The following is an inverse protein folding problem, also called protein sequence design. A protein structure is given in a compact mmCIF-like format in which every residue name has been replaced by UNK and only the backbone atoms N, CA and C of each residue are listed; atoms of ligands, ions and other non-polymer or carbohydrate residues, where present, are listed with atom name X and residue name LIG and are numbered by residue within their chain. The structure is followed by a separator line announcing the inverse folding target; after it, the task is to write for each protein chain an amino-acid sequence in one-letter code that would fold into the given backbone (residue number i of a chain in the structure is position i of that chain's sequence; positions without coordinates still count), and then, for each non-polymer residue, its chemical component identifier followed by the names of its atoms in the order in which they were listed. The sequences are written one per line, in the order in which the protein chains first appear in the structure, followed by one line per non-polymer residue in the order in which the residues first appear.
data_IF_616732063967
#
_entry.id   IF_616732063967
#
_cell.length_a   1.000
_cell.length_b   1.000
_cell.length_c   1.000
_cell.angle_alpha   90.00
_cell.angle_beta   90.00
_cell.angle_gamma   90.00
#
_symmetry.space_group_name_H-M   'P 1'
#
loop_
_entity.id
_entity.type
_entity.pdbx_description
1 polymer ?
#
# COMPACT_ATOMS: atom_id res chain seq x y z
N UNK A 1 -8.59 11.84 -11.38
CA UNK A 1 -7.58 12.25 -11.54
C UNK A 1 -6.73 10.59 -11.93
N UNK A 2 -6.07 9.85 -13.11
CA UNK A 2 -6.11 9.12 -12.89
C UNK A 2 -4.40 8.62 -12.02
N UNK A 3 -3.73 9.51 -11.57
CA UNK A 3 -2.26 8.60 -11.14
C UNK A 3 -2.47 9.00 -9.52
N UNK A 4 -3.72 9.61 -9.39
CA UNK A 4 -4.11 9.44 -7.71
C UNK A 4 -4.77 8.43 -7.59
N UNK A 5 -5.41 7.88 -8.25
CA UNK A 5 -5.95 6.16 -8.15
C UNK A 5 -5.21 5.47 -7.87
N UNK A 6 -3.95 5.30 -9.10
CA UNK A 6 -3.19 4.25 -8.94
C UNK A 6 -1.85 4.20 -7.50
N UNK A 7 -1.77 5.87 -7.45
CA UNK A 7 -1.16 5.89 -6.21
C UNK A 7 -1.84 5.63 -4.97
N UNK A 8 -3.09 5.66 -5.02
CA UNK A 8 -4.14 5.11 -3.76
C UNK A 8 -3.94 3.52 -3.53
N UNK A 9 -4.13 2.54 -4.74
CA UNK A 9 -4.06 1.60 -5.17
C UNK A 9 -2.71 0.73 -4.24
N UNK A 10 -1.36 1.33 -4.91
CA UNK A 10 -0.26 1.14 -4.52
C UNK A 10 -0.05 1.01 -3.17
N UNK A 11 -0.58 2.11 -2.51
CA UNK A 11 -0.67 2.07 -1.07
C UNK A 11 -1.47 1.31 -0.09
N UNK A 12 -2.60 1.02 -0.78
CA UNK A 12 -3.34 -0.49 -0.20
C UNK A 12 -2.49 -1.60 -0.47
N UNK A 13 -2.00 -1.38 -1.47
CA UNK A 13 -0.78 -2.83 -1.31
C UNK A 13 0.46 -3.07 -0.74
N UNK A 14 0.29 -2.04 -0.27
CA UNK A 14 1.89 -1.91 0.52
C UNK A 14 1.01 -2.00 2.05
N UNK A 15 0.08 -1.83 2.43
CA UNK A 15 -0.37 -2.03 3.72
C UNK A 15 -1.20 -3.43 3.64
N UNK A 16 -1.58 -3.79 3.03
CA UNK A 16 -1.90 -5.40 3.12
C UNK A 16 -0.41 -6.12 3.21
N UNK A 17 0.30 -5.85 2.02
CA UNK A 17 1.89 -6.48 2.30
C UNK A 17 2.29 -6.27 3.90
N UNK A 18 2.14 -4.87 4.38
CA UNK A 18 2.35 -4.58 5.76
C UNK A 18 2.07 -5.33 7.10
N UNK A 19 0.35 -5.86 6.52
CA UNK A 19 -0.30 -6.37 7.22
C UNK A 19 -0.05 -7.67 7.39
N UNK A 20 0.32 -8.35 6.03
CA UNK A 20 0.71 -9.94 5.83
C UNK A 20 1.85 -10.39 6.69
N UNK A 21 2.85 -9.05 6.69
CA UNK A 21 4.41 -9.41 7.50
C UNK A 21 4.27 -9.58 8.62
N UNK A 22 3.32 -8.63 9.39
CA UNK A 22 3.09 -8.62 10.80
C UNK A 22 2.41 -9.20 11.17
N UNK A 23 1.51 -10.04 10.63
CA UNK A 23 0.74 -11.66 10.84
C UNK A 23 1.80 -12.88 11.40
N UNK A 24 2.57 -13.00 9.90
CA UNK A 24 3.66 -13.97 9.76
C UNK A 24 5.11 -13.51 10.84
N UNK A 25 5.00 -12.21 11.06
CA UNK A 25 6.45 -12.06 12.52
C UNK A 25 5.53 -12.29 13.59
N UNK A 26 4.43 -12.40 13.54
CA UNK A 26 3.75 -13.02 14.93
C UNK A 26 3.95 -13.92 14.80
N UNK A 27 3.49 -14.46 13.95
CA UNK A 27 3.14 -16.87 14.00
C UNK A 27 4.80 -17.08 14.37
N UNK A 28 5.87 -16.45 13.76
CA UNK A 28 7.03 -17.12 14.56
C UNK A 28 7.51 -16.61 15.62
N UNK A 29 7.10 -14.95 16.13
CA UNK A 29 7.74 -14.57 17.81
C UNK A 29 6.53 -15.67 18.70
N UNK A 30 5.69 -16.13 18.40
CA UNK A 30 4.84 -16.38 19.56
C UNK A 30 4.92 -18.30 19.55
N UNK A 31 5.75 -18.87 18.36
CA UNK A 31 5.77 -20.26 17.90
C UNK A 31 4.36 -20.78 17.72
N UNK A 32 3.54 -20.29 17.11
CA UNK A 32 2.33 -20.62 16.39
C UNK A 32 1.93 -20.38 15.41
N UNK A 33 1.83 -21.29 14.44
CA UNK A 33 1.16 -21.63 12.72
C UNK A 33 -0.32 -21.55 12.77
N UNK A 34 -1.10 -21.20 13.73
CA UNK A 34 -2.62 -20.52 13.47
C UNK A 34 -2.48 -19.63 12.69
N UNK A 35 -1.85 -18.66 13.43
CA UNK A 35 -1.75 -16.99 13.11
C UNK A 35 -0.88 -17.35 11.17
N UNK A 36 -0.34 -17.59 10.92
CA UNK A 36 0.05 -17.77 9.68
C UNK A 36 -0.79 -18.78 8.57
N UNK A 37 -1.19 -20.11 9.20
CA UNK A 37 -2.75 -20.54 8.37
C UNK A 37 -4.13 -19.15 8.26
N UNK A 38 -4.31 -18.25 8.70
CA UNK A 38 -5.56 -17.54 9.05
C UNK A 38 -5.35 -16.22 7.93
N UNK A 39 -3.67 -16.12 7.80
CA UNK A 39 -3.36 -14.89 6.75
C UNK A 39 -3.65 -15.44 5.59
N UNK A 40 -3.87 -16.50 4.73
CA UNK A 40 -4.41 -16.90 3.50
C UNK A 40 -5.89 -16.45 3.61
N UNK A 41 -6.09 -16.77 4.38
CA UNK A 41 -7.64 -16.29 4.61
C UNK A 41 -8.49 -15.29 4.58
N UNK A 42 -7.72 -14.40 5.21
CA UNK A 42 -8.12 -13.02 5.10
C UNK A 42 -8.42 -12.20 3.81
N UNK A 43 -7.31 -13.17 3.01
CA UNK A 43 -7.12 -12.52 1.37
C UNK A 43 -8.23 -13.10 0.37
N UNK A 44 -8.51 -14.17 0.26
CA UNK A 44 -9.46 -14.64 -0.24
C UNK A 44 -10.45 -14.87 0.21
N UNK A 45 -11.27 -14.45 1.53
CA UNK A 45 -12.53 -14.17 1.89
C UNK A 45 -12.72 -12.41 1.56
N UNK A 46 -13.30 -12.39 0.36
CA UNK A 46 -13.79 -10.97 0.07
C UNK A 46 -15.18 -10.67 0.88
N UNK A 47 -15.91 -11.77 1.00
CA UNK A 47 -17.58 -11.50 1.91
C UNK A 47 -17.20 -11.38 3.60
N UNK A 48 -18.26 -9.86 4.05
CA UNK A 48 -17.76 -9.38 5.15
C UNK A 48 -17.80 -10.94 6.22
N UNK A 49 -19.05 -12.02 6.37
CA UNK A 49 -19.27 -12.68 6.84
C UNK A 49 -18.10 -13.24 7.21
N UNK A 50 -17.34 -14.08 5.91
CA UNK A 50 -16.14 -14.98 6.46
C UNK A 50 -14.96 -14.15 6.83
N UNK A 51 -15.05 -12.93 6.40
CA UNK A 51 -14.10 -12.18 7.31
C UNK A 51 -13.94 -12.17 8.45
N UNK A 52 -15.28 -12.08 8.53
CA UNK A 52 -15.44 -11.57 11.05
C UNK A 52 -14.73 -12.95 11.52
N UNK A 53 -15.13 -13.82 10.62
CA UNK A 53 -14.58 -15.23 11.45
C UNK A 53 -13.13 -15.56 11.53
N UNK A 54 -12.63 -14.97 10.04
CA UNK A 54 -11.33 -15.08 10.36
C UNK A 54 -10.76 -14.19 11.84
N UNK A 55 -11.31 -13.02 11.61
CA UNK A 55 -10.52 -11.96 12.55
C UNK A 55 -11.05 -12.52 13.65
N UNK A 56 -12.12 -12.64 14.15
CA UNK A 56 -12.57 -13.69 15.34
C UNK A 56 -11.45 -14.63 16.10
N UNK A 57 -11.18 -15.40 14.41
CA UNK A 57 -10.10 -16.39 15.05
C UNK A 57 -9.12 -15.83 15.57
N UNK A 58 -8.36 -14.56 14.72
CA UNK A 58 -7.45 -13.96 15.09
C UNK A 58 -7.25 -13.25 16.36
N UNK A 59 -8.61 -12.59 16.70
CA UNK A 59 -8.47 -11.75 18.19
C UNK A 59 -8.35 -13.06 19.34
N UNK A 60 -8.18 -14.04 18.87
CA UNK A 60 -8.56 -14.95 20.27
C UNK A 60 -7.09 -15.46 20.18
N UNK A 61 -6.05 -15.25 19.24
CA UNK A 61 -4.47 -15.77 19.11
C UNK A 61 -3.95 -14.56 19.61
N UNK A 62 -4.19 -13.33 19.69
CA UNK A 62 -3.83 -11.86 19.96
C UNK A 62 -3.59 -11.85 21.27
N UNK A 63 -2.81 -10.85 22.02
CA UNK A 63 -2.51 -10.13 22.94
C UNK A 63 -3.63 -9.35 22.98
N UNK A 64 -4.16 -8.35 23.87
CA UNK A 64 -4.59 -7.08 24.11
C UNK A 64 -3.99 -6.25 23.44
N UNK A 65 -2.37 -5.74 23.93
CA UNK A 65 -1.62 -5.00 22.92
C UNK A 65 -2.10 -5.28 21.21
N UNK A 66 -1.42 -6.15 20.91
CA UNK A 66 -1.64 -6.54 19.50
C UNK A 66 -3.31 -6.35 18.82
N UNK A 67 -3.55 -6.84 19.84
CA UNK A 67 -5.26 -6.42 19.02
C UNK A 67 -5.84 -4.85 19.17
N UNK A 68 -5.54 -4.42 19.69
CA UNK A 68 -5.47 -2.85 19.97
C UNK A 68 -4.90 -2.47 18.28
N UNK A 69 -3.90 -2.94 18.05
CA UNK A 69 -3.02 -2.28 16.91
C UNK A 69 -3.11 -3.22 15.80
N UNK A 70 -3.72 -3.93 15.52
CA UNK A 70 -4.11 -4.60 14.08
C UNK A 70 -5.66 -4.79 13.69
N UNK A 71 -6.43 -4.80 14.75
CA UNK A 71 -8.09 -5.44 14.54
C UNK A 71 -8.57 -4.30 13.69
N UNK A 72 -8.00 -2.83 14.25
CA UNK A 72 -8.38 -1.71 13.94
C UNK A 72 -8.09 -1.58 11.47
N UNK A 73 -7.26 -2.62 11.83
CA UNK A 73 -6.87 -2.23 10.08
C UNK A 73 -7.01 -3.74 9.24
N UNK A 74 -7.84 -4.44 10.04
CA UNK A 74 -7.57 -6.25 9.48
C UNK A 74 -9.82 -5.84 9.19
N UNK A 75 -10.11 -5.28 10.25
CA UNK A 75 -11.59 -5.20 10.27
C UNK A 75 -12.05 -4.05 9.85
N UNK A 76 -11.95 -2.89 8.89
CA UNK A 76 -12.13 -2.12 7.90
C UNK A 76 -11.72 -2.34 6.89
N UNK A 77 -12.49 -2.23 5.75
CA UNK A 77 -12.43 -2.53 4.30
C UNK A 77 -12.14 -1.70 3.72
N UNK A 78 -12.21 -0.18 3.88
CA UNK A 78 -11.62 0.55 3.07
C UNK A 78 -10.53 1.63 3.48
N UNK A 79 -9.11 1.83 2.87
CA UNK A 79 -8.32 2.59 2.84
C UNK A 79 -8.80 3.74 3.83
N UNK A 80 -9.95 4.52 3.38
CA UNK A 80 -9.66 5.89 4.45
C UNK A 80 -10.21 5.22 5.88
N UNK A 81 -11.09 4.16 5.79
CA UNK A 81 -11.80 3.62 7.23
C UNK A 81 -10.17 3.30 7.95
N UNK A 82 -9.30 2.73 7.35
CA UNK A 82 -8.25 2.14 8.06
C UNK A 82 -7.13 3.42 8.47
N UNK A 83 -7.24 3.92 8.07
CA UNK A 83 -6.48 5.45 7.98
C UNK A 83 -6.70 6.21 8.90
N UNK A 84 -8.17 6.40 9.30
CA UNK A 84 -8.78 6.68 10.83
C UNK A 84 -8.47 6.03 12.11
N UNK A 85 -8.66 4.60 11.63
CA UNK A 85 -8.40 4.16 12.63
C UNK A 85 -7.04 4.01 13.12
N UNK A 86 -5.75 4.02 12.31
CA UNK A 86 -4.54 3.94 13.06
C UNK A 86 -4.52 5.33 13.32
N UNK A 87 -4.60 6.61 12.85
CA UNK A 87 -4.88 7.94 13.63
C UNK A 87 -5.26 8.37 14.63
N UNK A 88 -5.99 7.00 15.22
CA UNK A 88 -6.78 7.24 16.67
C UNK A 88 -5.97 6.74 17.58
N UNK A 89 -4.91 5.86 17.45
CA UNK A 89 -4.31 5.06 18.28
C UNK A 89 -3.13 6.15 19.11
N UNK A 90 -3.01 5.88 20.43
CA UNK A 90 -2.90 6.87 21.02
C UNK A 90 -1.04 7.06 20.89
N UNK A 91 -0.46 7.95 20.95
CA UNK A 91 0.89 8.12 20.53
C UNK A 91 1.59 7.96 19.21
N UNK A 92 0.53 8.19 18.30
CA UNK A 92 0.85 8.42 17.18
C UNK A 92 0.55 9.56 16.33
N UNK A 93 1.59 10.34 16.16
CA UNK A 93 1.50 11.70 15.00
C UNK A 93 1.54 11.58 14.01
N UNK A 94 -0.08 12.25 13.40
CA UNK A 94 0.30 12.18 11.95
C UNK A 94 1.04 13.67 11.45
N UNK A 95 1.52 13.13 10.39
CA UNK A 95 3.15 13.59 9.67
C UNK A 95 2.05 14.39 8.98
N UNK A 96 2.69 15.49 8.46
CA UNK A 96 1.84 16.35 7.77
C UNK A 96 2.21 16.21 6.49
N UNK A 97 1.42 16.83 5.42
CA UNK A 97 1.87 16.63 3.87
C UNK A 97 3.05 16.38 3.43
N UNK A 98 4.24 16.87 3.82
CA UNK A 98 5.19 17.46 3.21
C UNK A 98 6.23 16.02 4.14
N UNK A 99 5.62 15.69 5.33
CA UNK A 99 6.66 14.80 5.96
C UNK A 99 6.46 13.27 5.34
N UNK A 100 4.76 13.28 5.28
CA UNK A 100 4.56 11.93 4.68
C UNK A 100 4.86 11.68 3.06
N UNK A 101 4.59 12.98 2.27
CA UNK A 101 5.15 12.84 0.98
C UNK A 101 6.92 12.30 0.61
N UNK A 102 7.71 13.20 1.86
CA UNK A 102 9.64 12.80 1.73
C UNK A 102 9.40 10.92 2.01
N UNK A 103 8.86 10.99 2.74
CA UNK A 103 8.58 9.28 3.37
C UNK A 103 8.33 8.63 2.11
N UNK A 104 7.42 8.98 1.11
CA UNK A 104 7.67 7.81 0.07
C UNK A 104 8.31 8.44 -0.88
N UNK A 105 9.29 9.41 -1.01
CA UNK A 105 10.41 9.41 -1.98
C UNK A 105 11.33 8.76 -1.21
N UNK A 106 11.41 8.21 -0.10
CA UNK A 106 12.74 7.34 0.58
C UNK A 106 12.13 6.38 1.07
N UNK A 107 10.86 6.11 0.54
CA UNK A 107 10.18 4.40 0.41
C UNK A 107 11.30 3.52 0.26
N UNK A 108 11.80 2.10 0.71
CA UNK A 108 12.90 1.25 -0.05
C UNK A 108 12.35 0.56 -1.34
N UNK A 109 10.86 0.79 -1.40
CA UNK A 109 10.14 0.14 -2.59
C UNK A 109 10.45 1.69 -3.70
N UNK A 110 10.87 0.64 -4.72
CA UNK A 110 11.20 1.52 -6.34
C UNK A 110 10.03 1.76 -6.75
N UNK A 111 9.09 1.22 -7.03
CA UNK A 111 7.76 1.69 -7.37
C UNK A 111 7.35 2.52 -6.56
N UNK A 112 6.88 2.68 -4.98
CA UNK A 112 6.38 3.61 -4.46
C UNK A 112 6.94 4.69 -4.79
N UNK A 113 8.26 4.92 -4.80
CA UNK A 113 9.34 6.29 -4.83
C UNK A 113 8.61 6.83 -6.47
N UNK A 114 8.44 6.02 -7.22
CA UNK A 114 8.68 6.43 -8.91
C UNK A 114 6.79 7.05 -8.85
N UNK A 115 6.04 6.26 -8.24
CA UNK A 115 4.68 6.87 -8.33
C UNK A 115 4.69 7.92 -7.21
N UNK A 116 5.45 7.88 -6.05
CA UNK A 116 5.25 9.51 -5.68
C UNK A 116 6.24 10.33 -6.77
N UNK A 117 7.02 10.56 -6.87
CA UNK A 117 7.83 11.43 -7.87
C UNK A 117 6.79 11.59 -8.92
N UNK A 118 5.98 10.92 -9.69
CA UNK A 118 5.26 11.04 -10.47
C UNK A 118 3.69 11.84 -9.91
N UNK A 119 3.65 11.84 -8.61
CA UNK A 119 2.43 12.26 -8.53
C UNK A 119 3.01 14.25 -7.84
N UNK A 120 4.30 14.32 -7.93
CA UNK A 120 4.77 15.67 -7.07
C UNK A 120 4.17 16.73 -7.34
N UNK A 121 3.42 17.69 -6.37
CA UNK A 121 3.08 18.71 -6.81
C UNK A 121 3.73 19.63 -7.37
N UNK A 122 3.40 20.01 -9.20
CA UNK A 122 4.43 21.23 -9.66
C UNK A 122 4.14 22.58 -9.21
N UNK A 123 5.67 22.76 -7.79
CA UNK A 123 5.56 23.91 -7.48
C UNK A 123 5.70 23.81 -5.82
N UNK A 124 6.02 22.37 -5.37
CA UNK A 124 6.67 21.81 -4.21
C UNK A 124 8.03 22.03 -3.86
N UNK A 125 8.97 22.97 -3.02
CA UNK A 125 10.01 23.36 -3.09
C UNK A 125 10.67 22.68 -1.94
N UNK A 126 10.58 21.38 -2.19
CA UNK A 126 11.53 20.66 -0.90
C UNK A 126 12.74 19.69 -1.65
N UNK A 127 13.47 20.39 -2.47
CA UNK A 127 14.78 19.42 -3.32
C UNK A 127 14.16 18.03 -4.04
N UNK A 128 12.61 17.65 -4.59
CA UNK A 128 11.98 16.76 -5.37
C UNK A 128 13.01 17.03 -6.46
N UNK A 129 12.78 18.20 -6.96
CA UNK A 129 13.42 18.36 -8.57
C UNK A 129 14.44 17.94 -8.70
N UNK A 130 15.35 18.13 -8.25
CA UNK A 130 16.73 17.48 -8.86
C UNK A 130 16.18 15.80 -9.07
N UNK A 131 15.30 14.65 -8.48
CA UNK A 131 15.06 13.48 -8.70
C UNK A 131 14.26 13.79 -9.52
N UNK A 132 13.31 14.39 -10.24
CA UNK A 132 12.64 14.43 -10.96
C UNK A 132 13.04 14.58 -12.75
N UNK A 133 14.48 15.87 -12.47
CA UNK A 133 15.14 16.21 -13.48
C UNK A 133 15.82 14.69 -14.12
N UNK A 134 16.46 14.09 -13.07
CA UNK A 134 17.23 12.62 -13.47
C UNK A 134 16.17 11.78 -14.16
N UNK A 135 15.06 11.38 -13.77
CA UNK A 135 14.10 10.52 -14.53
C UNK A 135 13.85 11.21 -15.78
N UNK A 136 13.37 12.71 -16.28
CA UNK A 136 12.83 13.02 -17.45
C UNK A 136 14.27 13.40 -18.41
N UNK A 137 15.69 13.31 -17.64
CA UNK A 137 17.35 12.79 -18.10
C UNK A 137 17.05 12.23 -18.95
N UNK A 138 16.62 10.39 -18.66
CA UNK A 138 16.86 9.40 -18.34
C UNK A 138 16.24 8.77 -19.25
N UNK A 139 15.17 9.56 -20.10
CA UNK A 139 13.84 8.96 -20.73
C UNK A 139 13.23 10.04 -21.78
N UNK A 140 13.95 10.96 -21.92
CA UNK A 140 13.11 12.16 -22.76
C UNK A 140 12.21 11.90 -23.90
N UNK A 141 11.83 10.21 -24.77
CA UNK A 141 11.24 10.30 -25.31
C UNK A 141 10.01 9.07 -25.31
N UNK A 142 10.01 8.95 -23.98
CA UNK A 142 9.41 8.09 -23.66
C UNK A 142 7.90 7.83 -22.92
N UNK A 143 6.95 7.57 -23.14
CA UNK A 143 6.15 7.76 -22.40
C UNK A 143 6.52 7.18 -21.01
N UNK A 144 6.04 7.89 -19.79
CA UNK A 144 6.70 7.44 -18.46
C UNK A 144 5.98 6.16 -18.12
N UNK A 145 6.78 5.00 -17.56
CA UNK A 145 5.91 3.54 -17.64
C UNK A 145 4.94 3.44 -16.31
N UNK A 146 4.68 4.83 -15.67
CA UNK A 146 3.89 5.12 -15.09
C UNK A 146 2.14 5.86 -15.95
N UNK A 147 2.56 6.48 -17.00
CA UNK A 147 2.11 6.82 -17.97
C UNK A 147 1.17 5.32 -18.88
N UNK A 148 2.17 4.54 -19.01
CA UNK A 148 1.90 3.73 -20.06
C UNK A 148 1.10 2.46 -18.69
N UNK A 149 1.30 2.47 -17.37
CA UNK A 149 0.47 1.99 -16.79
C UNK A 149 -0.78 2.51 -16.21
N UNK A 150 -0.93 3.43 -16.35
CA UNK A 150 -2.22 4.03 -16.19
C UNK A 150 -3.56 4.09 -17.63
N UNK A 151 -2.31 3.75 -18.87
CA UNK A 151 -3.74 3.32 -20.12
C UNK A 151 -3.89 2.02 -19.94
N UNK A 152 -2.74 0.76 -19.48
CA UNK A 152 -3.11 -0.15 -19.25
C UNK A 152 -4.54 -0.34 -18.75
N UNK A 153 -4.41 0.56 -17.67
CA UNK A 153 -5.34 -0.13 -16.25
C UNK A 153 -7.15 0.47 -16.74
N UNK A 154 -6.85 1.43 -17.72
CA UNK A 154 -8.13 1.56 -18.35
C UNK A 154 -8.97 0.93 -19.01
N UNK A 155 -7.85 0.10 -19.80
CA UNK A 155 -8.83 -1.36 -20.77
C UNK A 155 -9.30 -2.28 -19.28
N UNK A 156 -10.77 -2.81 -19.59
CA UNK A 156 -10.65 -3.24 -18.56
C UNK A 156 -10.38 -5.20 -18.57
N UNK A 157 -9.66 -5.30 -19.83
CA UNK A 157 -8.86 -6.87 -19.48
C UNK A 157 -7.46 -6.79 -18.12
N UNK A 158 -7.42 -5.40 -17.99
CA UNK A 158 -6.10 -5.46 -17.04
C UNK A 158 -6.45 -4.48 -15.66
N UNK A 159 -7.80 -4.01 -15.79
CA UNK A 159 -8.73 -3.47 -14.35
C UNK A 159 -7.85 -4.30 -13.30
N UNK A 160 -7.82 -5.20 -12.90
CA UNK A 160 -7.83 -6.11 -11.91
C UNK A 160 -6.10 -6.16 -11.56
N UNK A 161 -5.45 -6.03 -12.48
CA UNK A 161 -3.84 -6.49 -12.03
C UNK A 161 -3.94 -5.53 -11.19
N UNK A 162 -2.53 -5.88 -10.40
CA UNK A 162 -2.02 -5.35 -9.38
C UNK A 162 -0.92 -3.94 -9.80
N UNK A 163 -0.29 -3.39 -9.12
CA UNK A 163 0.74 -1.85 -9.74
C UNK A 163 1.95 -2.10 -10.24
N UNK A 164 1.91 -3.38 -9.58
CA UNK A 164 3.45 -3.83 -9.97
C UNK A 164 3.29 -4.77 -11.33
N UNK A 165 2.30 -5.30 -11.36
CA UNK A 165 1.63 -6.49 -12.28
C UNK A 165 1.83 -4.86 -14.12
N UNK A 166 0.67 -4.04 -13.88
CA UNK A 166 0.68 -2.61 -14.83
C UNK A 166 2.30 -2.26 -14.79
N UNK A 167 3.19 -1.60 -14.39
CA UNK A 167 4.59 -1.34 -14.54
C UNK A 167 5.17 -2.41 -14.66
N UNK A 168 5.61 -3.53 -15.06
CA UNK A 168 5.94 -4.68 -15.60
C UNK A 168 5.71 -4.34 -16.48
N UNK A 169 4.68 -4.96 -17.16
CA UNK A 169 4.11 -4.58 -18.77
C UNK A 169 4.45 -3.01 -19.34
N UNK A 170 4.10 -2.26 -18.46
CA UNK A 170 4.93 -1.28 -19.11
C UNK A 170 6.15 -1.12 -19.39
N UNK A 171 7.16 -1.69 -19.17
CA UNK A 171 8.44 -1.74 -19.25
C UNK A 171 8.97 -2.81 -19.91
N UNK A 172 8.01 -3.73 -20.73
CA UNK A 172 7.98 -4.81 -21.75
C UNK A 172 7.53 -4.13 -23.00
N UNK A 173 7.37 -2.85 -22.89
CA UNK A 173 6.41 -2.37 -24.41
C UNK A 173 7.36 -1.06 -24.66
#
# INVERSE_FOLDING_TARGET
DGISAIVLQRLEERMDEGIRASLLFLSVLKDDNQIAELEPALRLYKGQRQRSIVIEALESLLSQEERDRLLPLLDETSLEQRVRAIANVPGRERPNFGDALQGLLDDPDELTRTLAIATWPTGFDSGGESKRTSYDQEYPNMSSPVEIALLLKSVPLFEHLSTRHLINLAHAT
#
